data_IF_370823313367
#
_entry.id   IF_370823313367
#
_cell.length_a   1.000
_cell.length_b   1.000
_cell.length_c   1.000
_cell.angle_alpha   90.00
_cell.angle_beta   90.00
_cell.angle_gamma   90.00
#
_symmetry.space_group_name_H-M   'P 1'
#
loop_
_entity.id
_entity.type
_entity.pdbx_description
1 polymer ?
#
# COMPACT_ATOMS: atom_id res chain seq x y z
N UNK A 1 11.41 4.95 21.16
CA UNK A 1 11.54 6.77 21.02
C UNK A 1 10.53 7.01 22.71
N UNK A 2 11.40 7.81 22.83
CA UNK A 2 10.21 8.50 24.38
C UNK A 2 9.77 9.68 23.82
N UNK A 3 8.57 10.30 24.24
CA UNK A 3 7.69 11.99 24.18
C UNK A 3 8.92 12.83 23.91
N UNK A 4 9.54 12.96 24.95
CA UNK A 4 10.59 14.06 25.28
C UNK A 4 11.87 14.18 24.52
N UNK A 5 12.10 12.70 23.70
CA UNK A 5 13.44 13.08 23.04
C UNK A 5 12.73 13.22 21.22
N UNK A 6 11.35 12.90 21.12
CA UNK A 6 10.90 13.10 20.24
C UNK A 6 10.66 14.28 19.43
N UNK A 7 9.79 15.23 20.81
CA UNK A 7 9.66 16.58 20.97
C UNK A 7 11.46 17.44 21.00
N UNK A 8 12.31 17.26 21.71
CA UNK A 8 13.55 17.80 21.45
C UNK A 8 13.85 17.67 20.17
N UNK A 9 14.03 16.15 19.39
CA UNK A 9 15.00 15.95 18.47
C UNK A 9 13.93 16.97 17.01
N UNK A 10 13.07 17.51 16.51
CA UNK A 10 12.35 17.90 16.02
C UNK A 10 11.77 19.75 16.36
N UNK A 11 12.53 20.15 17.57
CA UNK A 11 12.24 21.10 18.19
C UNK A 11 10.51 21.15 18.31
N UNK A 12 9.56 20.66 18.91
CA UNK A 12 8.20 21.07 19.13
C UNK A 12 8.47 20.82 20.47
N UNK A 13 7.84 21.76 21.11
CA UNK A 13 7.38 22.06 22.91
C UNK A 13 6.37 20.93 23.18
N UNK A 14 7.15 20.07 24.17
CA UNK A 14 6.06 19.35 24.70
C UNK A 14 4.66 20.03 25.47
N UNK A 15 4.15 21.31 25.24
CA UNK A 15 2.67 21.71 25.17
C UNK A 15 2.20 21.98 23.55
N UNK A 16 3.09 22.51 22.65
CA UNK A 16 2.21 22.17 21.19
C UNK A 16 1.93 20.64 20.98
N UNK A 17 3.18 19.92 21.45
CA UNK A 17 2.35 18.43 20.77
C UNK A 17 1.14 17.75 21.50
N UNK A 18 1.33 18.33 22.76
CA UNK A 18 0.35 18.06 23.27
C UNK A 18 -1.19 18.53 23.33
N UNK A 19 -1.16 19.76 22.40
CA UNK A 19 -2.60 20.61 21.71
C UNK A 19 -2.76 19.92 20.58
N UNK A 20 -1.73 19.57 19.64
CA UNK A 20 -2.18 18.61 19.03
C UNK A 20 -2.40 17.25 18.44
N UNK A 21 -1.97 16.41 19.64
CA UNK A 21 -2.65 15.31 20.24
C UNK A 21 -4.40 15.53 20.39
N UNK A 22 -4.45 16.43 21.02
CA UNK A 22 -6.03 16.43 21.50
C UNK A 22 -6.86 17.33 20.43
N UNK A 23 -6.27 17.79 19.28
CA UNK A 23 -6.50 18.58 17.95
C UNK A 23 -7.09 19.83 18.81
N UNK A 24 -6.50 20.79 19.81
CA UNK A 24 -6.53 22.26 19.58
C UNK A 24 -6.22 22.89 18.84
N UNK A 25 -4.76 22.97 18.24
CA UNK A 25 -4.29 23.38 16.96
C UNK A 25 -3.57 22.25 16.04
N UNK A 26 -3.30 22.90 15.08
CA UNK A 26 -2.47 22.01 14.00
C UNK A 26 -1.23 22.08 13.33
N UNK A 27 -0.52 21.40 13.40
CA UNK A 27 0.70 21.56 12.99
C UNK A 27 1.16 22.20 11.64
N UNK A 28 2.27 22.99 11.66
CA UNK A 28 2.51 24.01 10.15
C UNK A 28 2.61 22.59 9.46
N UNK A 29 2.50 22.89 7.86
CA UNK A 29 3.04 22.27 6.76
C UNK A 29 4.60 21.73 7.29
N UNK A 30 5.31 22.79 7.21
CA UNK A 30 6.94 21.96 7.33
C UNK A 30 6.87 21.15 8.78
N UNK A 31 6.05 21.51 9.81
CA UNK A 31 6.37 20.83 10.54
C UNK A 31 5.59 18.93 10.79
N UNK A 32 4.73 19.19 9.71
CA UNK A 32 4.46 17.85 8.99
C UNK A 32 5.38 17.39 8.16
N UNK A 33 5.72 18.10 7.61
CA UNK A 33 7.12 17.33 6.47
C UNK A 33 8.11 16.53 7.11
N UNK A 34 8.71 17.50 8.45
CA UNK A 34 9.68 16.76 8.84
C UNK A 34 9.05 15.61 10.10
N UNK A 35 8.19 15.82 10.37
CA UNK A 35 7.43 14.35 11.29
C UNK A 35 6.96 13.15 10.37
N UNK A 36 7.19 13.81 9.12
CA UNK A 36 6.67 12.57 8.33
C UNK A 36 8.03 11.78 7.62
N UNK A 37 9.11 13.20 7.81
CA UNK A 37 10.52 12.45 7.28
C UNK A 37 11.59 11.42 8.28
N UNK A 38 11.38 12.37 9.32
CA UNK A 38 11.77 11.49 11.00
C UNK A 38 11.03 10.13 10.70
N UNK A 39 9.39 9.35 10.55
CA UNK A 39 9.13 8.31 10.90
C UNK A 39 9.43 7.65 9.67
N UNK A 40 9.92 8.41 8.29
CA UNK A 40 10.20 7.81 6.83
C UNK A 40 8.82 7.62 6.75
N UNK A 41 7.11 7.95 7.03
CA UNK A 41 5.96 7.95 5.99
C UNK A 41 5.73 9.01 5.54
N UNK A 42 4.72 8.93 4.85
CA UNK A 42 4.09 9.51 3.61
C UNK A 42 3.14 10.93 4.48
N UNK A 43 2.68 11.61 3.77
CA UNK A 43 1.83 12.92 4.18
C UNK A 43 1.21 12.43 4.41
N UNK A 44 0.38 11.62 3.48
CA UNK A 44 -1.16 11.20 3.50
C UNK A 44 -1.44 10.80 4.46
N UNK A 45 -0.31 9.57 4.81
CA UNK A 45 -0.80 8.30 5.73
C UNK A 45 -1.13 9.32 7.02
N UNK A 46 0.17 10.56 6.74
CA UNK A 46 0.20 10.79 8.84
C UNK A 46 -0.91 12.11 9.18
N UNK A 47 -1.68 12.52 7.46
CA UNK A 47 -2.51 13.86 8.11
C UNK A 47 -4.00 12.80 7.49
N UNK A 48 -4.14 12.31 6.74
CA UNK A 48 -5.52 11.97 6.53
C UNK A 48 -5.47 10.12 6.98
N UNK A 49 -4.74 9.55 7.26
CA UNK A 49 -4.50 8.03 7.86
C UNK A 49 -4.92 7.07 6.74
N UNK A 50 -4.53 7.69 5.38
CA UNK A 50 -5.15 6.65 4.30
C UNK A 50 -3.82 6.41 3.25
N UNK A 51 -3.20 5.33 2.69
CA UNK A 51 -2.10 5.03 1.97
C UNK A 51 -1.33 4.38 2.86
N UNK A 52 0.04 4.11 2.09
CA UNK A 52 0.61 3.30 2.79
C UNK A 52 1.97 3.93 3.65
N UNK A 53 2.32 3.98 4.62
CA UNK A 53 2.97 4.72 5.74
C UNK A 53 4.07 4.62 5.48
N UNK A 54 4.70 4.41 4.22
CA UNK A 54 5.97 4.31 4.06
C UNK A 54 6.29 5.69 2.91
N UNK A 55 7.46 6.46 2.87
CA UNK A 55 8.28 7.17 1.91
C UNK A 55 8.42 6.07 0.63
N UNK A 56 8.96 5.22 0.73
CA UNK A 56 9.22 4.62 -0.59
C UNK A 56 8.77 4.96 -1.57
N UNK A 57 9.32 6.28 -2.57
CA UNK A 57 8.97 6.28 -4.01
C UNK A 57 9.69 4.94 -4.46
N UNK A 58 8.66 4.65 -4.89
CA UNK A 58 9.59 3.51 -5.86
C UNK A 58 10.05 3.10 -7.00
N UNK A 59 11.14 4.18 -6.90
CA UNK A 59 12.21 4.65 -8.15
C UNK A 59 13.22 3.11 -8.59
N UNK A 60 12.94 2.51 -7.31
CA UNK A 60 13.95 0.96 -8.10
C UNK A 60 12.79 0.15 -8.69
N UNK A 61 12.89 0.01 -9.52
CA UNK A 61 12.84 -1.53 -9.99
C UNK A 61 12.80 -2.45 -9.12
N UNK A 62 11.60 -2.94 -8.25
CA UNK A 62 12.10 -4.04 -6.72
C UNK A 62 10.53 -4.37 -6.34
N UNK A 63 10.44 -5.09 -6.79
CA UNK A 63 8.91 -5.51 -5.52
C UNK A 63 7.68 -4.75 -5.61
N UNK A 64 7.13 -4.89 -6.63
CA UNK A 64 5.55 -4.45 -6.85
C UNK A 64 4.64 -5.53 -5.58
N UNK A 65 4.72 -5.01 -4.77
CA UNK A 65 2.98 -5.45 -3.39
C UNK A 65 2.14 -4.79 -3.98
N UNK A 66 2.05 -4.67 -5.54
CA UNK A 66 0.41 -4.50 -6.07
C UNK A 66 -0.30 -5.51 -5.90
N UNK A 67 -1.59 -5.44 -5.04
CA UNK A 67 -2.37 -6.45 -5.55
C UNK A 67 -2.44 -7.34 -6.76
N UNK A 68 -2.10 -8.55 -6.76
CA UNK A 68 -1.84 -9.18 -7.90
C UNK A 68 -2.25 -9.05 -9.46
N UNK A 69 -3.64 -8.97 -8.80
CA UNK A 69 -5.43 -8.72 -9.97
C UNK A 69 -4.80 -7.36 -10.90
N UNK A 70 -4.25 -6.11 -9.94
CA UNK A 70 -4.41 -4.88 -10.31
C UNK A 70 -3.28 -4.91 -11.45
N UNK A 71 -1.68 -5.72 -11.29
CA UNK A 71 -0.72 -5.82 -11.74
C UNK A 71 -1.08 -6.28 -13.32
N UNK A 72 -2.27 -7.28 -13.50
CA UNK A 72 -2.42 -8.45 -14.74
C UNK A 72 -3.24 -7.51 -15.48
N UNK A 73 -3.88 -6.37 -15.19
CA UNK A 73 -5.02 -5.25 -15.66
C UNK A 73 -3.95 -4.12 -16.66
N UNK A 74 -2.99 -4.34 -15.45
CA UNK A 74 -1.81 -2.52 -15.97
C UNK A 74 -1.27 -3.20 -17.16
N UNK A 75 -0.43 -4.70 -17.14
CA UNK A 75 0.27 -5.37 -17.91
C UNK A 75 -0.44 -5.87 -19.08
N UNK A 76 -1.60 -5.78 -19.15
CA UNK A 76 -2.66 -6.43 -20.40
C UNK A 76 -2.95 -5.29 -21.44
N UNK A 77 -2.90 -4.00 -21.27
CA UNK A 77 -2.55 -3.00 -22.30
C UNK A 77 -1.36 -3.06 -23.00
N UNK A 78 -0.49 -2.97 -22.54
CA UNK A 78 0.48 -3.42 -23.03
C UNK A 78 1.08 -4.98 -23.84
N UNK A 79 0.27 -5.67 -24.06
CA UNK A 79 0.40 -7.09 -24.51
C UNK A 79 -0.11 -7.16 -26.05
N UNK A 80 0.51 -7.93 -27.29
CA UNK A 80 -0.54 -8.21 -28.71
C UNK A 80 -1.23 -8.78 -27.95
N UNK A 81 -2.76 -8.80 -29.10
CA UNK A 81 -3.74 -9.15 -28.81
C UNK A 81 -3.57 -10.43 -28.80
N UNK A 82 -2.93 -11.16 -29.69
CA UNK A 82 -2.61 -12.87 -29.64
C UNK A 82 -1.99 -13.28 -27.76
N UNK A 83 -1.34 -12.51 -27.47
CA UNK A 83 -0.79 -12.85 -26.24
C UNK A 83 -1.64 -12.82 -25.74
N UNK A 84 -2.83 -11.61 -25.31
CA UNK A 84 -4.47 -11.42 -24.26
C UNK A 84 -5.01 -12.46 -24.47
N UNK A 85 -5.08 -13.03 -25.43
CA UNK A 85 -6.19 -14.48 -25.94
C UNK A 85 -5.53 -15.49 -25.04
N UNK A 86 -3.95 -16.08 -25.85
CA UNK A 86 -3.63 -16.81 -25.40
C UNK A 86 -3.88 -16.95 -23.79
N UNK A 87 -3.37 -16.02 -22.61
CA UNK A 87 -3.63 -15.86 -21.60
C UNK A 87 -5.00 -15.98 -20.65
N UNK A 88 -6.05 -15.34 -21.72
CA UNK A 88 -7.37 -15.93 -21.53
C UNK A 88 -7.74 -16.95 -21.25
N UNK A 89 -7.69 -17.85 -22.58
CA UNK A 89 -7.32 -19.07 -22.83
C UNK A 89 -7.11 -20.06 -21.62
N UNK A 90 -6.02 -20.06 -21.33
CA UNK A 90 -5.03 -20.57 -20.30
C UNK A 90 -5.77 -20.31 -18.58
N UNK A 91 -6.58 -19.07 -18.43
CA UNK A 91 -6.96 -18.50 -17.56
C UNK A 91 -8.73 -19.80 -17.29
N UNK A 92 -9.73 -20.12 -18.58
CA UNK A 92 -10.55 -20.46 -18.72
C UNK A 92 -10.39 -21.57 -18.45
N UNK A 93 -9.17 -22.44 -19.10
CA UNK A 93 -8.82 -23.76 -19.45
C UNK A 93 -8.75 -24.15 -17.29
N UNK A 94 -8.20 -23.13 -17.00
CA UNK A 94 -7.37 -23.34 -15.28
C UNK A 94 -8.82 -23.61 -14.27
N UNK A 95 -9.57 -22.61 -14.63
CA UNK A 95 -11.47 -22.65 -13.77
C UNK A 95 -12.11 -24.03 -14.34
N UNK A 96 -11.89 -24.43 -15.78
CA UNK A 96 -12.15 -25.44 -15.80
C UNK A 96 -11.68 -26.61 -15.28
N UNK A 97 -10.58 -26.84 -15.12
CA UNK A 97 -9.94 -28.08 -14.80
C UNK A 97 -10.07 -27.80 -13.12
N UNK A 98 -10.41 -26.99 -12.40
CA UNK A 98 -10.31 -26.73 -11.30
C UNK A 98 -12.13 -27.58 -10.93
N UNK A 99 -12.81 -26.82 -11.60
CA UNK A 99 -13.98 -27.45 -11.63
C UNK A 99 -14.42 -28.76 -11.94
N UNK A 100 -14.08 -29.39 -12.84
CA UNK A 100 -14.33 -30.92 -12.83
C UNK A 100 -13.06 -31.61 -11.97
N UNK A 101 -12.16 -30.88 -10.97
CA UNK A 101 -11.87 -31.88 -9.72
C UNK A 101 -12.64 -31.63 -8.65
N UNK A 102 -13.47 -30.88 -8.70
CA UNK A 102 -14.57 -30.54 -7.23
C UNK A 102 -15.20 -31.44 -7.65
N UNK A 103 -16.31 -31.69 -8.52
CA UNK A 103 -17.21 -32.96 -8.80
C UNK A 103 -16.68 -34.10 -8.83
N UNK A 104 -15.46 -34.63 -9.52
CA UNK A 104 -14.88 -35.91 -9.00
C UNK A 104 -14.63 -36.08 -7.19
N UNK A 105 -14.62 -35.37 -6.80
CA UNK A 105 -14.32 -35.19 -5.10
C UNK A 105 -15.42 -35.48 -3.98
N UNK A 106 -16.43 -34.72 -4.56
CA UNK A 106 -18.39 -34.86 -4.37
C UNK A 106 -19.03 -36.43 -4.28
N UNK A 107 -18.34 -37.34 -5.24
CA UNK A 107 -19.10 -38.98 -5.41
C UNK A 107 -18.35 -39.86 -4.95
N UNK A 108 -17.82 -39.65 -3.38
CA UNK A 108 -17.23 -40.82 -2.69
C UNK A 108 -18.30 -41.07 -1.18
N UNK A 109 -19.02 -42.36 -1.46
CA UNK A 109 -19.88 -42.42 -0.29
C UNK A 109 -19.14 -42.23 1.13
#
# INVERSE_FOLDING_TARGET
>A
MTKKAFCETLGISTGNFGDWKRGKTTPSTNKLIEIAAFFSVSLDWLIIGKGNPSIRVNETRGEYDIDAEAVILTNMSDLAKSEREFIREYIDFTIQRKAKKKEKGNDTP
#
